data_IF_065825670225
#
_entry.id   IF_065825670225
#
_cell.length_a   1.000
_cell.length_b   1.000
_cell.length_c   1.000
_cell.angle_alpha   90.00
_cell.angle_beta   90.00
_cell.angle_gamma   90.00
#
_symmetry.space_group_name_H-M   'P 1'
#
loop_
_entity.id
_entity.type
_entity.pdbx_description
1 polymer ?
#
# COMPACT_ATOMS: atom_id res chain seq x y z
N UNK A 1 -0.06 -31.51 -14.42
CA UNK A 1 -0.06 -30.27 -15.19
C UNK A 1 1.03 -29.45 -15.29
N UNK A 2 1.75 -28.85 -16.90
CA UNK A 2 2.23 -27.55 -17.02
C UNK A 2 1.81 -26.43 -16.70
N UNK A 3 2.33 -25.50 -15.96
CA UNK A 3 1.59 -24.02 -15.46
C UNK A 3 1.91 -23.28 -16.86
N UNK A 4 1.18 -22.97 -17.05
CA UNK A 4 0.63 -22.08 -18.61
C UNK A 4 1.21 -20.51 -18.19
N UNK A 5 1.41 -20.21 -19.31
CA UNK A 5 1.98 -18.67 -19.21
C UNK A 5 1.35 -17.73 -18.53
N UNK A 6 -0.02 -18.35 -18.64
CA UNK A 6 -1.25 -17.47 -17.63
C UNK A 6 -0.81 -17.28 -16.51
N UNK A 7 -0.52 -18.65 -15.85
CA UNK A 7 0.02 -19.17 -14.99
C UNK A 7 1.15 -18.14 -14.17
N UNK A 8 2.08 -18.11 -14.76
CA UNK A 8 3.39 -17.08 -14.44
C UNK A 8 3.25 -16.02 -14.53
N UNK A 9 2.33 -15.80 -15.39
CA UNK A 9 2.13 -13.83 -15.27
C UNK A 9 1.38 -13.97 -13.96
N UNK A 10 0.47 -14.94 -13.48
CA UNK A 10 -0.22 -13.80 -11.96
C UNK A 10 0.84 -14.06 -11.35
N UNK A 11 1.36 -15.28 -11.01
CA UNK A 11 2.53 -15.05 -9.88
C UNK A 11 3.37 -14.10 -9.93
N UNK A 12 3.69 -13.93 -11.04
CA UNK A 12 4.61 -12.36 -11.45
C UNK A 12 4.04 -11.00 -10.84
N UNK A 13 2.64 -10.69 -11.43
CA UNK A 13 1.83 -9.28 -10.95
C UNK A 13 1.23 -9.43 -9.48
N UNK A 14 0.85 -10.62 -9.16
CA UNK A 14 0.78 -10.57 -7.52
C UNK A 14 1.82 -10.19 -6.65
N UNK A 15 2.91 -10.77 -7.20
CA UNK A 15 4.25 -10.32 -6.08
C UNK A 15 4.73 -8.98 -6.49
N UNK A 16 4.51 -8.19 -7.75
CA UNK A 16 4.94 -7.24 -7.98
C UNK A 16 3.95 -5.78 -7.81
N UNK A 17 2.26 -6.42 -7.42
CA UNK A 17 2.00 -5.35 -6.89
C UNK A 17 1.44 -5.68 -5.34
N UNK A 18 2.25 -6.56 -4.76
CA UNK A 18 2.02 -6.25 -3.51
C UNK A 18 3.54 -5.83 -2.90
N UNK A 19 4.57 -6.28 -4.00
CA UNK A 19 5.55 -5.37 -3.31
C UNK A 19 5.81 -3.81 -3.52
N UNK A 20 4.90 -3.43 -4.67
CA UNK A 20 4.86 -1.88 -4.10
C UNK A 20 3.93 -1.20 -3.91
N UNK A 21 3.29 -2.05 -3.44
CA UNK A 21 2.01 -1.63 -2.07
C UNK A 21 2.72 -1.79 -0.66
N UNK A 22 3.66 -2.80 -0.39
CA UNK A 22 4.86 -2.83 0.58
C UNK A 22 5.56 -1.44 0.93
N UNK A 23 6.37 -1.02 -0.83
CA UNK A 23 7.41 -0.01 -0.92
C UNK A 23 6.17 1.47 -0.79
N UNK A 24 5.05 1.42 -1.03
CA UNK A 24 4.41 2.60 -1.10
C UNK A 24 3.94 2.72 0.18
N UNK A 25 3.64 1.81 1.36
CA UNK A 25 3.44 1.61 2.43
C UNK A 25 4.45 2.53 3.45
N UNK A 26 5.74 2.17 3.13
CA UNK A 26 6.74 2.49 3.73
C UNK A 26 7.56 4.28 2.92
N UNK A 27 7.30 4.00 2.12
CA UNK A 27 7.87 5.61 1.56
C UNK A 27 7.26 6.70 1.99
N UNK A 28 7.40 7.88 2.38
CA UNK A 28 6.95 9.15 2.79
C UNK A 28 6.69 9.75 1.42
N UNK A 29 7.07 9.61 -0.04
CA UNK A 29 7.06 9.90 -1.12
C UNK A 29 5.43 10.02 -1.41
N UNK A 30 3.93 10.12 -0.77
CA UNK A 30 3.41 10.47 -0.95
C UNK A 30 2.50 11.73 -1.84
N UNK A 31 2.66 12.65 -1.24
CA UNK A 31 2.81 14.28 -1.26
C UNK A 31 4.18 14.93 -0.94
N UNK A 32 4.22 15.72 -1.93
CA UNK A 32 5.86 16.40 -1.67
C UNK A 32 5.31 17.63 -1.59
N UNK A 33 6.50 18.44 -0.79
CA UNK A 33 5.92 20.12 -0.57
C UNK A 33 7.24 20.50 -0.64
N UNK A 34 8.16 21.85 -2.04
CA UNK A 34 9.45 22.41 -1.64
C UNK A 34 9.48 23.54 -2.22
N UNK A 35 8.04 23.93 -1.62
CA UNK A 35 7.98 25.48 -1.62
C UNK A 35 7.86 26.45 -0.33
N UNK A 36 8.38 26.91 0.10
CA UNK A 36 8.44 27.71 1.51
C UNK A 36 7.24 28.53 2.05
N UNK A 37 6.38 28.62 2.65
CA UNK A 37 5.23 29.89 2.53
C UNK A 37 5.77 30.98 2.53
N UNK A 38 5.05 32.25 1.74
CA UNK A 38 5.41 33.68 1.23
C UNK A 38 5.76 34.01 3.17
N UNK A 39 5.22 33.60 4.08
CA UNK A 39 5.31 34.54 5.63
C UNK A 39 6.60 33.85 6.58
N UNK A 40 6.76 32.55 6.32
CA UNK A 40 8.12 32.00 6.21
C UNK A 40 9.23 32.12 5.33
N UNK A 41 9.67 33.09 4.74
CA UNK A 41 10.91 33.06 3.92
C UNK A 41 11.85 33.81 4.99
N UNK A 42 11.47 34.45 5.90
CA UNK A 42 12.78 34.84 6.67
C UNK A 42 13.55 33.81 7.45
N UNK A 43 12.33 32.87 7.85
CA UNK A 43 12.86 31.75 8.91
C UNK A 43 13.17 31.01 8.47
N UNK A 44 12.81 30.35 7.24
CA UNK A 44 12.97 29.07 6.38
C UNK A 44 13.64 29.44 4.91
N UNK A 45 15.37 28.93 4.72
CA UNK A 45 15.75 29.21 3.80
C UNK A 45 15.43 28.48 2.41
N UNK A 46 15.07 26.73 2.94
CA UNK A 46 14.64 25.89 1.81
C UNK A 46 13.60 25.09 2.55
N UNK A 47 13.33 23.74 2.01
CA UNK A 47 12.06 23.21 2.43
C UNK A 47 11.69 21.92 1.60
N UNK A 48 11.81 21.16 1.81
CA UNK A 48 11.60 19.65 1.03
C UNK A 48 10.54 18.69 1.70
N UNK A 49 9.62 19.30 2.33
CA UNK A 49 8.75 18.28 2.99
C UNK A 49 8.07 17.07 2.16
N UNK A 50 8.11 15.95 2.54
CA UNK A 50 7.54 14.55 2.29
C UNK A 50 6.49 14.04 3.30
N UNK A 51 5.42 14.12 2.62
CA UNK A 51 4.39 12.42 3.64
C UNK A 51 4.10 11.73 3.01
N UNK A 52 3.59 10.76 3.70
CA UNK A 52 3.20 9.25 3.01
C UNK A 52 2.34 9.10 4.70
N UNK A 53 1.70 7.22 4.54
CA UNK A 53 0.92 6.99 5.16
C UNK A 53 1.60 6.41 6.56
N UNK A 54 2.46 6.48 6.78
CA UNK A 54 3.25 5.94 8.15
C UNK A 54 3.67 7.27 9.58
N UNK A 55 3.83 8.62 8.14
CA UNK A 55 4.39 9.93 8.92
C UNK A 55 4.76 10.62 7.43
N UNK A 56 5.65 11.72 8.36
CA UNK A 56 6.19 12.57 7.18
C UNK A 56 7.89 13.01 7.80
N UNK A 57 8.61 13.61 6.76
CA UNK A 57 9.37 13.86 6.90
C UNK A 57 10.16 15.42 6.25
N UNK A 58 10.49 16.09 7.06
CA UNK A 58 10.49 17.45 6.76
C UNK A 58 12.53 17.39 6.83
N UNK A 59 13.23 17.79 5.17
CA UNK A 59 14.45 18.22 5.06
C UNK A 59 14.36 20.43 4.55
N UNK A 60 14.90 20.86 5.82
CA UNK A 60 14.70 21.99 5.81
C UNK A 60 15.93 23.00 6.20
N UNK A 61 15.98 23.79 5.54
CA UNK A 61 17.50 24.76 5.93
C UNK A 61 16.95 26.23 6.90
N UNK A 62 17.20 26.44 7.96
CA UNK A 62 16.52 27.66 8.49
C UNK A 62 17.48 29.32 8.46
N UNK A 63 16.54 30.13 8.02
CA UNK A 63 17.10 30.90 7.45
C UNK A 63 18.68 31.70 8.27
N UNK A 64 18.34 31.74 9.77
CA UNK A 64 19.23 32.70 10.84
C UNK A 64 20.46 31.42 11.60
N UNK A 65 20.25 30.08 10.82
CA UNK A 65 21.33 29.00 11.36
C UNK A 65 21.74 28.55 10.30
N UNK A 66 22.69 27.40 10.54
CA UNK A 66 23.58 26.44 9.73
C UNK A 66 22.99 25.30 10.11
N UNK A 67 22.15 25.05 10.94
CA UNK A 67 20.95 24.26 11.05
C UNK A 67 20.39 23.29 10.01
N UNK A 68 20.80 22.30 9.06
CA UNK A 68 20.00 21.43 8.14
C UNK A 68 19.14 20.61 9.26
N UNK A 69 17.38 20.93 9.28
CA UNK A 69 16.78 19.91 9.43
C UNK A 69 16.54 18.47 9.16
N UNK A 70 16.77 17.56 8.74
CA UNK A 70 16.53 15.99 8.17
C UNK A 70 16.00 15.50 9.20
N UNK A 71 14.94 15.42 9.43
CA UNK A 71 13.97 14.51 10.61
C UNK A 71 12.72 13.98 9.77
N UNK A 72 12.46 12.50 10.28
CA UNK A 72 11.08 11.60 9.92
C UNK A 72 10.21 11.48 10.96
N UNK A 73 9.05 11.87 11.31
CA UNK A 73 8.58 11.85 11.96
C UNK A 73 7.13 11.32 11.72
N UNK A 74 6.86 10.28 12.82
CA UNK A 74 5.51 9.25 12.54
C UNK A 74 4.50 9.66 13.28
N UNK A 75 3.72 9.34 12.50
CA UNK A 75 2.28 9.33 13.45
C UNK A 75 1.68 8.75 14.54
N UNK A 76 2.49 7.40 14.75
CA UNK A 76 1.99 6.89 15.90
C UNK A 76 2.86 6.37 16.88
N UNK A 77 3.90 6.23 16.28
CA UNK A 77 5.82 6.04 16.97
C UNK A 77 6.26 7.04 17.39
N UNK A 78 7.05 6.70 18.55
CA UNK A 78 8.09 7.83 19.18
C UNK A 78 8.83 8.28 18.46
N UNK A 79 9.19 9.65 17.91
CA UNK A 79 10.43 9.35 17.33
C UNK A 79 10.84 11.02 18.02
N UNK A 80 11.91 10.36 18.80
CA UNK A 80 12.91 11.67 19.76
C UNK A 80 13.29 12.43 19.12
N UNK A 81 13.55 13.27 18.54
CA UNK A 81 14.44 14.04 17.85
C UNK A 81 14.67 15.57 18.70
N UNK A 82 15.77 16.11 18.98
CA UNK A 82 15.99 17.28 19.65
C UNK A 82 16.23 17.98 18.15
N UNK A 83 16.22 17.52 17.46
CA UNK A 83 16.89 19.09 16.29
C UNK A 83 15.82 20.13 15.74
N UNK A 84 14.22 19.96 16.93
CA UNK A 84 13.20 20.72 16.47
C UNK A 84 13.31 21.86 17.44
N UNK A 85 13.98 21.39 18.75
CA UNK A 85 13.85 22.53 19.82
C UNK A 85 14.41 24.08 19.38
N UNK A 86 15.67 23.83 18.32
CA UNK A 86 16.11 25.44 17.48
C UNK A 86 14.60 26.37 17.42
N UNK A 87 13.75 25.20 17.31
CA UNK A 87 12.52 26.57 16.27
C UNK A 87 11.64 27.03 17.97
N UNK A 88 11.29 25.85 18.92
CA UNK A 88 10.97 26.32 20.09
C UNK A 88 10.68 25.43 21.56
N UNK A 89 12.17 25.53 22.27
CA UNK A 89 12.69 24.13 22.92
C UNK A 89 11.43 23.81 24.01
N UNK A 90 10.70 24.84 24.50
CA UNK A 90 9.82 24.47 25.39
C UNK A 90 8.26 24.11 24.87
N UNK A 91 8.02 24.09 24.16
CA UNK A 91 6.73 23.46 23.32
C UNK A 91 7.44 22.00 23.26
N UNK A 92 8.67 21.82 22.27
CA UNK A 92 9.37 20.80 22.10
C UNK A 92 9.36 19.93 22.94
N UNK A 93 10.22 20.06 23.80
CA UNK A 93 10.77 19.25 25.18
C UNK A 93 9.26 18.65 25.91
N UNK A 94 8.41 19.31 26.07
CA UNK A 94 6.92 18.77 26.90
C UNK A 94 6.48 18.10 25.82
N UNK A 95 6.17 17.86 24.49
CA UNK A 95 6.18 17.05 23.25
C UNK A 95 6.75 15.56 22.47
N UNK A 96 7.83 15.95 22.51
CA UNK A 96 8.98 15.33 21.20
C UNK A 96 8.87 13.92 21.65
N UNK A 97 8.79 13.67 22.80
CA UNK A 97 8.79 11.82 23.28
C UNK A 97 7.85 11.00 22.92
N UNK A 98 6.67 11.65 21.95
CA UNK A 98 5.75 10.76 21.59
C UNK A 98 5.42 10.57 20.52
N UNK A 99 4.59 10.35 19.91
CA UNK A 99 4.61 9.91 18.33
C UNK A 99 3.23 11.28 18.02
N UNK A 100 3.32 11.76 16.81
CA UNK A 100 2.71 13.21 16.55
C UNK A 100 1.50 13.05 16.91
N UNK A 101 0.92 12.29 16.85
CA UNK A 101 -0.84 12.19 17.00
C UNK A 101 -0.84 11.76 18.76
N UNK A 102 -0.26 11.69 19.39
CA UNK A 102 -0.25 11.48 20.49
C UNK A 102 0.45 12.66 21.05
N UNK A 103 0.95 13.07 21.42
CA UNK A 103 1.49 14.76 20.96
C UNK A 103 0.06 15.41 20.56
N UNK A 104 0.21 15.51 19.63
CA UNK A 104 -1.11 16.47 18.66
C UNK A 104 -2.30 16.24 19.98
N UNK A 105 -2.68 15.54 20.06
CA UNK A 105 -3.65 14.66 21.01
C UNK A 105 -3.95 15.06 22.40
N UNK A 106 -2.58 15.26 23.16
CA UNK A 106 -2.12 15.56 24.58
C UNK A 106 -2.44 17.33 24.50
N UNK A 107 -1.41 17.68 23.40
CA UNK A 107 -1.82 19.58 23.29
C UNK A 107 -3.11 20.09 23.00
N UNK A 108 -3.92 19.05 22.36
CA UNK A 108 -5.33 19.70 22.58
C UNK A 108 -6.12 19.06 23.83
N UNK A 109 -5.86 18.26 24.41
CA UNK A 109 -6.46 18.14 25.59
C UNK A 109 -6.11 19.41 26.79
N UNK A 110 -4.86 19.89 26.49
CA UNK A 110 -4.77 21.21 27.29
C UNK A 110 -5.46 22.52 26.58
N UNK A 111 -5.45 22.47 25.08
CA UNK A 111 -6.28 23.92 24.99
C UNK A 111 -6.00 23.85 23.07
N UNK A 112 -7.20 24.30 22.57
CA UNK A 112 -6.87 24.62 20.95
C UNK A 112 -5.48 25.14 20.68
N UNK A 113 -5.51 26.47 21.68
CA UNK A 113 -3.94 27.21 21.34
C UNK A 113 -2.75 26.33 21.64
N UNK A 114 -2.58 25.73 22.40
CA UNK A 114 -1.87 24.80 22.83
C UNK A 114 -1.48 23.56 21.83
N UNK A 115 -2.57 22.91 21.04
CA UNK A 115 -2.39 22.67 19.82
C UNK A 115 -1.59 23.16 18.47
N UNK A 116 -2.12 24.13 18.56
CA UNK A 116 -1.83 25.52 17.70
C UNK A 116 -0.26 25.51 17.72
N UNK A 117 0.35 26.01 18.91
CA UNK A 117 1.74 26.23 19.44
C UNK A 117 2.66 24.71 18.43
N UNK A 118 2.23 23.78 19.09
CA UNK A 118 2.73 22.31 18.63
C UNK A 118 2.65 22.49 17.42
N UNK A 119 1.78 22.71 16.74
CA UNK A 119 1.49 22.46 15.20
C UNK A 119 2.19 23.53 14.71
N UNK A 120 2.49 25.01 14.67
CA UNK A 120 3.69 26.07 14.40
C UNK A 120 4.86 25.08 14.55
N UNK A 121 5.42 24.71 15.47
CA UNK A 121 7.12 23.87 15.45
C UNK A 121 7.17 22.93 14.07
N UNK A 122 6.10 22.01 13.84
CA UNK A 122 6.15 21.39 12.67
C UNK A 122 5.90 21.89 11.82
N UNK A 123 4.82 22.78 11.59
CA UNK A 123 4.30 24.06 10.17
C UNK A 123 5.58 24.69 9.93
N UNK A 124 6.46 25.77 10.68
CA UNK A 124 7.69 25.86 10.44
C UNK A 124 8.78 25.33 9.72
N UNK A 125 8.74 23.96 10.70
CA UNK A 125 9.98 23.14 10.46
C UNK A 125 10.00 23.05 8.50
N UNK A 126 8.49 22.63 8.45
CA UNK A 126 8.21 22.28 6.71
C UNK A 126 7.70 23.04 6.05
N UNK A 127 8.16 24.71 6.38
CA UNK A 127 8.07 25.53 5.38
C UNK A 127 6.56 25.87 5.16
N UNK A 128 5.45 25.64 6.05
CA UNK A 128 3.89 25.48 5.42
C UNK A 128 3.33 26.50 6.58
N UNK A 129 2.26 27.04 6.22
CA UNK A 129 0.76 27.88 7.14
C UNK A 129 0.81 26.81 8.03
N UNK A 130 0.46 27.21 9.72
CA UNK A 130 0.48 26.44 10.63
C UNK A 130 -1.46 26.13 10.74
N UNK A 131 -2.00 27.17 10.48
CA UNK A 131 -3.50 26.50 10.14
C UNK A 131 -3.76 25.20 9.27
N UNK A 132 -3.16 25.43 7.67
CA UNK A 132 -3.49 24.80 7.02
C UNK A 132 -2.70 23.15 7.32
N UNK A 133 -1.56 22.98 8.47
CA UNK A 133 -0.73 22.27 8.78
C UNK A 133 -1.70 21.47 9.75
N UNK A 134 -2.17 21.92 10.68
CA UNK A 134 -3.13 22.03 11.60
C UNK A 134 -4.65 20.89 11.23
N UNK A 135 -5.00 21.39 9.79
CA UNK A 135 -5.80 21.01 9.47
C UNK A 135 -5.15 19.14 8.67
N UNK A 136 -3.75 19.43 8.36
CA UNK A 136 -3.91 17.97 7.50
C UNK A 136 -2.87 17.02 8.83
N UNK A 137 -3.27 17.48 9.78
CA UNK A 137 -2.57 16.91 11.00
C UNK A 137 -3.98 16.28 11.55
N UNK A 138 -5.02 16.95 12.05
CA UNK A 138 -6.23 16.88 12.80
C UNK A 138 -6.91 15.58 11.59
N UNK A 139 -6.73 15.54 10.64
CA UNK A 139 -7.38 14.01 9.75
C UNK A 139 -6.02 13.38 9.25
N UNK A 140 -4.96 13.53 9.60
CA UNK A 140 -3.98 12.03 9.82
C UNK A 140 -4.02 11.64 11.12
N UNK A 141 -4.38 12.31 12.16
CA UNK A 141 -4.50 11.65 13.73
C UNK A 141 -5.65 11.43 13.87
N UNK A 142 -6.67 11.49 13.14
CA UNK A 142 -8.23 11.24 13.60
C UNK A 142 -8.64 10.04 12.67
N UNK A 143 -9.87 10.16 12.42
CA UNK A 143 -10.40 8.93 11.95
C UNK A 143 -9.85 8.10 10.24
N UNK A 144 -9.74 9.85 9.89
CA UNK A 144 -9.32 9.67 8.08
C UNK A 144 -8.05 9.02 7.75
N UNK A 145 -6.81 9.24 8.66
CA UNK A 145 -5.21 8.30 8.79
C UNK A 145 -5.48 7.06 9.17
N UNK A 146 -6.36 7.40 10.33
CA UNK A 146 -6.25 5.67 10.95
C UNK A 146 -6.81 4.64 9.84
N UNK A 147 -8.09 5.07 9.25
CA UNK A 147 -8.85 4.44 8.07
C UNK A 147 -7.83 3.87 7.07
N UNK A 148 -6.86 4.83 6.20
CA UNK A 148 -5.46 5.21 5.49
C UNK A 148 -4.60 4.13 5.88
N UNK A 149 -4.12 4.11 6.78
CA UNK A 149 -3.23 3.42 7.16
C UNK A 149 -3.74 1.68 7.48
N UNK A 150 -4.92 1.54 8.29
CA UNK A 150 -5.65 0.40 8.35
C UNK A 150 -5.83 -0.14 6.95
N UNK A 151 -6.55 0.41 5.92
CA UNK A 151 -6.90 -0.15 4.37
C UNK A 151 -5.03 -0.52 3.51
N UNK A 152 -3.94 0.46 4.18
CA UNK A 152 -3.07 0.38 3.59
C UNK A 152 -2.59 -1.47 4.11
N UNK A 153 -2.20 -1.10 5.22
CA UNK A 153 -2.11 -2.53 6.01
C UNK A 153 -2.63 -3.96 5.27
N UNK A 154 -4.15 -3.37 5.63
CA UNK A 154 -4.93 -4.54 5.01
C UNK A 154 -4.25 -5.15 3.72
N UNK A 155 -4.58 -4.02 2.71
CA UNK A 155 -4.18 -4.49 1.26
C UNK A 155 -2.80 -5.12 1.61
N UNK A 156 -1.64 -4.68 1.81
CA UNK A 156 -0.44 -5.40 1.60
C UNK A 156 -0.60 -7.10 2.40
N UNK A 157 -0.92 -7.11 3.76
CA UNK A 157 -1.03 -8.39 3.95
C UNK A 157 -1.81 -9.16 3.30
N UNK A 158 -3.32 -8.88 2.83
CA UNK A 158 -4.07 -9.39 2.13
C UNK A 158 -3.37 -9.81 0.95
N UNK A 159 -2.73 -8.83 -0.04
CA UNK A 159 -1.63 -9.40 -0.86
C UNK A 159 -0.57 -10.47 -0.39
N UNK A 160 0.08 -10.36 0.16
CA UNK A 160 1.05 -11.29 0.98
C UNK A 160 0.13 -12.62 0.73
N UNK A 161 -0.88 -12.66 1.12
CA UNK A 161 -2.09 -13.89 1.76
C UNK A 161 -2.00 -14.68 0.33
N UNK A 162 -2.70 -13.68 -0.61
CA UNK A 162 -2.90 -13.92 -2.13
C UNK A 162 -2.02 -14.24 -2.66
N UNK A 163 -0.95 -14.34 -2.80
CA UNK A 163 0.30 -14.91 -3.46
C UNK A 163 0.31 -16.03 -2.81
N UNK A 164 1.05 -16.52 -1.47
CA UNK A 164 0.68 -17.82 -1.18
C UNK A 164 -0.05 -18.52 -1.34
N UNK A 165 -1.72 -18.01 -1.69
CA UNK A 165 -2.67 -18.91 -2.16
C UNK A 165 -2.85 -19.08 -3.64
N UNK A 166 -2.44 -18.18 -4.46
CA UNK A 166 -2.46 -18.07 -6.20
C UNK A 166 -1.22 -19.08 -6.26
N UNK A 167 0.02 -18.97 -5.88
CA UNK A 167 1.41 -19.84 -5.37
C UNK A 167 0.81 -21.33 -5.48
N UNK A 168 0.28 -21.39 -4.19
CA UNK A 168 -0.24 -23.14 -3.53
C UNK A 168 -0.98 -23.45 -4.74
N UNK A 169 -2.41 -23.01 -5.48
CA UNK A 169 -3.24 -23.27 -6.10
C UNK A 169 -2.67 -23.55 -7.51
N UNK A 170 -1.59 -23.24 -7.82
CA UNK A 170 -0.79 -23.24 -9.35
C UNK A 170 0.39 -24.69 -9.09
N UNK A 171 0.76 -24.57 -7.92
CA UNK A 171 1.80 -25.82 -7.54
C UNK A 171 1.44 -26.72 -6.81
N UNK A 172 1.39 -26.43 -5.77
CA UNK A 172 1.60 -27.80 -5.18
C UNK A 172 -0.23 -28.54 -4.45
N UNK A 173 -1.02 -27.85 -5.17
CA UNK A 173 -2.64 -28.32 -4.72
C UNK A 173 -3.28 -27.49 -6.03
N UNK A 174 -2.71 -28.17 -6.99
CA UNK A 174 -3.38 -27.97 -8.53
C UNK A 174 -4.88 -27.71 -8.57
N UNK A 175 -5.45 -26.52 -8.47
CA UNK A 175 -7.05 -26.68 -8.69
C UNK A 175 -8.03 -26.89 -7.22
N UNK A 176 -7.09 -26.95 -6.69
CA UNK A 176 -7.88 -26.98 -5.10
C UNK A 176 -9.03 -26.01 -4.90
N UNK A 177 -9.87 -25.77 -5.00
CA UNK A 177 -11.48 -25.15 -5.02
C UNK A 177 -10.89 -23.69 -3.57
N UNK A 178 -10.51 -24.34 -2.35
CA UNK A 178 -9.87 -23.44 -1.28
C UNK A 178 -8.89 -22.24 -1.61
N UNK A 179 -7.97 -23.44 -2.31
CA UNK A 179 -6.87 -22.42 -2.83
C UNK A 179 -7.31 -21.23 -3.35
N UNK A 180 -7.82 -21.76 -4.49
CA UNK A 180 -8.31 -21.13 -5.52
C UNK A 180 -9.48 -19.82 -5.28
N UNK A 181 -10.26 -20.23 -4.45
CA UNK A 181 -11.14 -19.44 -3.95
C UNK A 181 -10.80 -18.07 -2.38
N UNK A 182 -9.89 -18.85 -2.21
CA UNK A 182 -8.61 -17.68 -0.76
C UNK A 182 -8.14 -17.02 -1.98
N UNK A 183 -7.45 -17.59 -3.03
CA UNK A 183 -7.05 -16.23 -3.87
C UNK A 183 -7.18 -15.71 -4.51
N UNK A 184 -8.68 -15.72 -5.52
CA UNK A 184 -9.90 -14.21 -6.14
C UNK A 184 -9.90 -13.70 -4.75
N UNK A 185 -10.45 -14.02 -3.24
CA UNK A 185 -10.85 -13.36 -1.67
C UNK A 185 -9.50 -12.25 -1.16
N UNK A 186 -8.83 -12.79 -2.01
CA UNK A 186 -7.59 -11.90 -0.94
C UNK A 186 -7.40 -10.80 -1.52
N UNK A 187 -6.58 -11.01 -3.16
CA UNK A 187 -6.38 -10.47 -4.38
C UNK A 187 -7.71 -9.12 -4.20
N UNK A 188 -8.99 -9.85 -4.25
CA UNK A 188 -10.04 -8.70 -4.09
C UNK A 188 -10.51 -7.82 -3.01
N UNK A 189 -10.12 -8.25 -2.28
CA UNK A 189 -10.02 -7.68 -0.78
C UNK A 189 -8.55 -6.66 -1.17
N UNK A 190 -7.43 -7.44 -1.14
CA UNK A 190 -6.16 -6.00 -1.27
C UNK A 190 -6.44 -5.12 -2.76
N UNK A 191 -6.82 -5.44 -3.73
CA UNK A 191 -7.49 -4.58 -4.76
C UNK A 191 -8.32 -3.30 -3.83
N UNK A 192 -9.65 -3.54 -3.54
CA UNK A 192 -10.25 -2.96 -2.46
C UNK A 192 -10.06 -2.17 -1.13
N UNK A 193 -9.07 -2.61 -0.96
CA UNK A 193 -8.62 -1.83 0.14
C UNK A 193 -7.53 -0.81 -0.42
N UNK A 194 -6.68 -0.99 -1.24
CA UNK A 194 -5.60 -0.41 -2.18
C UNK A 194 -6.06 0.98 -2.67
N UNK A 195 -7.50 0.69 -2.65
CA UNK A 195 -8.87 1.76 -3.37
C UNK A 195 -8.91 2.95 -2.85
N UNK A 196 -9.31 2.31 -1.68
CA UNK A 196 -9.44 3.24 -0.42
C UNK A 196 -8.55 3.64 0.38
N UNK A 197 -7.40 3.15 0.58
CA UNK A 197 -6.41 3.75 1.02
C UNK A 197 -5.89 4.87 0.33
N UNK A 198 -6.00 5.03 -1.47
CA UNK A 198 -5.86 6.11 -1.80
C UNK A 198 -6.60 7.36 -2.11
N UNK A 199 -8.30 6.82 -1.73
CA UNK A 199 -8.91 7.66 -1.70
C UNK A 199 -8.98 8.87 -0.76
N UNK A 200 -8.92 8.24 0.47
CA UNK A 200 -8.28 8.39 2.04
C UNK A 200 -7.29 9.20 1.87
N UNK A 201 -6.34 9.28 1.10
CA UNK A 201 -5.28 9.70 1.28
C UNK A 201 -5.60 11.02 0.71
N UNK A 202 -6.01 11.03 -0.90
CA UNK A 202 -6.47 12.63 -1.18
C UNK A 202 -7.10 13.45 0.08
N UNK A 203 -7.97 12.98 0.51
CA UNK A 203 -9.02 13.22 1.66
C UNK A 203 -7.79 14.22 2.52
N UNK A 204 -7.03 13.32 3.09
CA UNK A 204 -5.69 13.55 4.04
C UNK A 204 -5.31 14.28 3.99
N UNK A 205 -4.71 14.64 2.96
CA UNK A 205 -3.04 15.27 2.20
C UNK A 205 -4.19 16.64 1.55
N UNK A 206 -5.53 16.78 0.98
CA UNK A 206 -5.86 17.74 0.70
C UNK A 206 -5.69 19.13 1.30
N UNK A 207 -5.49 19.42 2.56
CA UNK A 207 -5.49 20.45 3.42
C UNK A 207 -3.64 20.84 3.07
N UNK A 208 -2.95 20.20 2.02
CA UNK A 208 -1.49 20.67 1.95
C UNK A 208 -1.31 21.18 0.71
N UNK A 209 -2.61 21.08 -0.11
CA UNK A 209 -2.76 21.89 -2.00
C UNK A 209 -2.70 22.60 -2.35
N UNK A 210 -2.98 23.71 -1.20
CA UNK A 210 -2.59 25.37 -2.22
C UNK A 210 -1.51 25.58 -3.79
N UNK A 211 -2.19 25.85 -4.61
CA UNK A 211 -1.91 25.42 -5.88
C UNK A 211 -0.68 25.73 -6.42
N UNK A 212 0.40 25.55 -5.77
CA UNK A 212 2.12 24.81 -6.51
C UNK A 212 2.84 24.43 -5.38
N UNK A 213 1.91 23.78 -4.25
CA UNK A 213 2.50 23.75 -3.46
C UNK A 213 2.76 21.97 -2.80
N UNK A 214 1.47 20.75 -2.98
CA UNK A 214 1.97 19.80 -2.45
C UNK A 214 1.93 19.19 -4.00
N UNK A 215 2.56 18.29 -4.48
CA UNK A 215 2.79 17.65 -5.74
C UNK A 215 2.77 15.44 -5.06
N UNK A 216 2.19 15.05 -5.93
CA UNK A 216 1.62 13.03 -5.96
C UNK A 216 3.10 12.86 -6.44
N UNK A 217 3.80 12.09 -5.54
CA UNK A 217 5.07 11.81 -6.04
C UNK A 217 5.25 9.88 -6.05
N UNK A 218 5.98 9.63 -5.93
CA UNK A 218 6.26 7.87 -6.65
C UNK A 218 5.88 7.30 -5.87
N UNK A 219 5.75 7.10 -4.43
CA UNK A 219 4.95 6.40 -3.35
C UNK A 219 3.39 6.15 -3.75
N UNK A 220 2.86 7.35 -4.12
CA UNK A 220 1.07 8.07 -4.62
C UNK A 220 0.95 6.72 -6.19
N UNK A 221 2.10 6.72 -7.01
CA UNK A 221 2.04 6.31 -8.34
C UNK A 221 2.13 4.33 -8.13
N UNK A 222 2.89 4.25 -7.26
CA UNK A 222 3.15 2.56 -7.06
C UNK A 222 2.09 2.04 -6.34
N UNK A 223 1.09 2.99 -5.83
CA UNK A 223 0.37 2.47 -5.28
C UNK A 223 -0.97 2.22 -6.21
N UNK A 224 -1.26 3.20 -7.62
CA UNK A 224 -1.95 2.82 -8.23
C UNK A 224 -1.57 1.95 -8.89
N UNK A 225 0.04 1.24 -9.44
CA UNK A 225 -0.07 0.43 -10.05
C UNK A 225 -0.21 -0.66 -9.16
N UNK A 226 0.19 -0.96 -8.17
CA UNK A 226 0.13 -1.91 -7.36
C UNK A 226 -1.85 -2.59 -7.10
N UNK A 227 -2.45 -1.27 -6.99
CA UNK A 227 -3.95 -1.15 -7.68
C UNK A 227 -4.80 -2.18 -8.56
N UNK A 228 -3.55 -1.81 -9.60
CA UNK A 228 -3.88 -2.77 -11.10
C UNK A 228 -3.66 -4.04 -11.21
N UNK A 229 -2.63 -4.20 -10.67
CA UNK A 229 -1.82 -5.64 -10.56
C UNK A 229 -2.80 -6.79 -9.89
N UNK A 230 -3.38 -6.60 -9.15
CA UNK A 230 -4.15 -7.04 -8.20
C UNK A 230 -5.28 -7.68 -9.56
N UNK A 231 -6.27 -7.11 -10.02
CA UNK A 231 -6.90 -7.26 -10.79
C UNK A 231 -6.68 -8.21 -12.58
N UNK A 232 -5.76 -8.01 -12.64
CA UNK A 232 -4.31 -8.47 -13.36
C UNK A 232 -4.26 -9.78 -12.88
N UNK A 233 -3.86 -9.94 -11.98
CA UNK A 233 -3.39 -11.36 -11.44
C UNK A 233 -4.21 -12.08 -11.44
N UNK A 234 -5.63 -11.65 -10.50
CA UNK A 234 -7.35 -12.49 -11.16
C UNK A 234 -7.40 -12.95 -12.13
N UNK A 235 -7.06 -12.32 -13.49
CA UNK A 235 -8.02 -12.28 -14.62
C UNK A 235 -6.49 -13.07 -15.02
N UNK A 236 -5.34 -12.92 -14.81
CA UNK A 236 -4.55 -14.31 -15.38
C UNK A 236 -4.60 -15.43 -14.77
N UNK A 237 -4.96 -15.65 -13.68
CA UNK A 237 -5.23 -16.85 -12.79
C UNK A 237 -6.42 -17.55 -13.26
N UNK A 238 -7.23 -16.51 -13.22
CA UNK A 238 -9.07 -17.45 -14.10
C UNK A 238 -8.27 -18.58 -15.48
N UNK A 239 -7.58 -17.43 -16.02
CA UNK A 239 -7.51 -17.66 -17.59
C UNK A 239 -6.58 -19.06 -17.60
N UNK A 240 -5.71 -19.10 -16.45
CA UNK A 240 -4.75 -20.34 -15.91
C UNK A 240 -5.54 -21.14 -16.21
N UNK A 241 -6.40 -21.05 -14.90
CA UNK A 241 -7.63 -22.51 -14.22
C UNK A 241 -8.42 -23.11 -15.15
N UNK A 242 -9.69 -22.02 -16.07
CA UNK A 242 -9.69 -22.74 -17.56
C UNK A 242 -8.87 -23.33 -18.51
N UNK A 243 -7.59 -23.10 -18.50
CA UNK A 243 -6.84 -23.58 -19.59
C UNK A 243 -6.22 -25.14 -19.19
N UNK A 244 -6.36 -25.22 -18.06
CA UNK A 244 -6.43 -26.52 -17.20
C UNK A 244 -7.38 -27.58 -17.13
N UNK A 245 -8.66 -26.54 -17.25
CA UNK A 245 -9.98 -27.68 -16.88
C UNK A 245 -10.20 -27.90 -18.33
N UNK A 246 -9.81 -27.20 -19.83
CA UNK A 246 -9.69 -27.41 -21.11
C UNK A 246 -8.95 -28.58 -21.33
N UNK A 247 -7.96 -28.88 -20.58
CA UNK A 247 -6.64 -29.46 -21.26
C UNK A 247 -6.86 -31.38 -20.12
N UNK A 248 -7.44 -30.88 -18.97
CA UNK A 248 -8.43 -31.88 -18.35
C UNK A 248 -9.06 -33.02 -19.05
N UNK A 249 -10.11 -31.79 -19.65
CA UNK A 249 -11.62 -32.49 -20.11
C UNK A 249 -10.92 -33.43 -21.73
N UNK A 250 -9.92 -32.60 -22.69
CA UNK A 250 -9.36 -33.89 -23.77
C UNK A 250 -8.89 -34.87 -23.30
N UNK A 251 -7.91 -34.53 -22.24
CA UNK A 251 -6.96 -35.82 -21.55
C UNK A 251 -7.60 -37.08 -21.21
N UNK A 252 -9.39 -36.60 -20.79
CA UNK A 252 -9.93 -37.58 -20.23
C UNK A 252 -11.39 -38.00 -21.11
N UNK A 253 -11.16 -37.06 -21.99
CA UNK A 253 -11.71 -37.89 -23.40
C UNK A 253 -10.96 -38.64 -23.96
N UNK A 254 -9.67 -38.22 -24.30
CA UNK A 254 -8.95 -39.49 -25.03
C UNK A 254 -8.94 -40.55 -24.26
N UNK A 255 -8.53 -40.50 -23.45
CA UNK A 255 -8.21 -41.91 -22.15
C UNK A 255 -9.78 -42.66 -22.67
N UNK A 256 -10.72 -41.89 -22.51
CA UNK A 256 -11.95 -43.12 -22.54
C UNK A 256 -12.24 -43.60 -24.46
N UNK A 257 -12.01 -42.57 -24.99
CA UNK A 257 -11.73 -43.65 -26.35
C UNK A 257 -10.87 -44.69 -27.14
N UNK A 258 -9.37 -44.55 -26.08
CA UNK A 258 -8.71 -45.88 -26.39
C UNK A 258 -8.83 -47.03 -25.18
N UNK A 259 -10.00 -46.70 -24.62
CA UNK A 259 -10.66 -47.40 -23.04
C UNK A 259 -11.46 -48.34 -24.18
N UNK A 260 -12.55 -47.62 -25.24
CA UNK A 260 -13.46 -48.28 -26.16
C UNK A 260 -12.78 -48.82 -27.12
N UNK A 261 -11.41 -49.02 -27.61
CA UNK A 261 -10.99 -49.27 -28.90
C UNK A 261 -10.87 -50.25 -28.43
N UNK A 262 -10.32 -50.43 -26.78
CA UNK A 262 -9.30 -52.13 -26.22
C UNK A 262 -10.90 -52.71 -26.40
N UNK A 263 -11.67 -52.33 -25.50
CA UNK A 263 -12.73 -53.30 -25.32
C UNK A 263 -13.22 -53.52 -26.57
N UNK A 264 -13.56 -53.34 -27.56
CA UNK A 264 -13.95 -53.15 -28.62
C UNK A 264 -12.68 -54.52 -29.70
N UNK A 265 -11.54 -54.18 -29.62
CA UNK A 265 -10.61 -55.29 -30.21
C UNK A 265 -11.00 -56.62 -29.23
N UNK A 266 -10.62 -56.32 -27.91
CA UNK A 266 -10.97 -57.54 -26.84
C UNK A 266 -11.87 -58.35 -26.54
N UNK A 267 -13.21 -57.64 -27.53
CA UNK A 267 -14.45 -58.55 -28.24
C UNK A 267 -14.45 -59.55 -29.41
N UNK A 268 -13.37 -58.72 -30.15
CA UNK A 268 -12.98 -59.86 -31.63
C UNK A 268 -12.17 -61.08 -31.66
N UNK A 269 -12.03 -61.31 -30.64
CA UNK A 269 -10.87 -62.74 -30.51
C UNK A 269 -12.00 -63.55 -29.73
N UNK A 270 -12.98 -63.37 -29.61
CA UNK A 270 -13.85 -64.70 -29.04
C UNK A 270 -14.89 -65.25 -29.10
N UNK A 271 -14.72 -65.08 -30.98
CA UNK A 271 -15.55 -66.27 -31.89
C UNK A 271 -14.81 -68.15 -32.00
N UNK A 272 -15.15 -68.77 -30.98
CA UNK A 272 -14.86 -69.89 -31.23
C UNK A 272 -15.22 -70.58 -32.40
N UNK A 273 -14.31 -71.56 -32.84
CA UNK A 273 -14.05 -72.26 -34.22
C UNK A 273 -14.91 -73.78 -33.22
N UNK A 274 -16.06 -73.68 -33.91
CA UNK A 274 -16.70 -75.27 -33.67
C UNK A 274 -16.55 -76.31 -34.85
N UNK A 275 -16.33 -77.10 -34.02
CA UNK A 275 -15.22 -78.49 -34.65
C UNK A 275 -16.68 -79.36 -35.52
#
# INVERSE_FOLDING_TARGET
MPISKHGYGAMAMITIGTLYNAVAMVLPMWTVNTTVNAALTDEVASTNFKAGLMGFCVDSELTNSSTALDNCFYYNFASAYDGLSVIDEKVWSQYSSEGVCKAYGNAGDVSDAERLKYVTVLATAAGMDADQFDKFLDKSCGMIGMGTMTFGGMSMSNGLMAIIAIVGAITCRQGNKKWVGGGFFLAGVAAFTAMLTFVLWMVQAGPLGEKDDASLKTAFFLMIIAMLHYPLAMFMFWKHLNEQETAKEVDDDQFTYIMEASDSQGRVAGVHVER
#
